data_IF_111106871093
#
_entry.id   IF_111106871093
#
_cell.length_a   1.000
_cell.length_b   1.000
_cell.length_c   1.000
_cell.angle_alpha   90.00
_cell.angle_beta   90.00
_cell.angle_gamma   90.00
#
_symmetry.space_group_name_H-M   'P 1'
#
loop_
_entity.id
_entity.type
_entity.pdbx_description
1 polymer ?
#
# COMPACT_ATOMS: atom_id res chain seq x y z
N UNK A 1 -3.34 -20.69 12.00
CA UNK A 1 -2.87 -19.70 10.88
C UNK A 1 -3.23 -18.40 10.80
N UNK A 2 -3.43 -17.24 10.78
CA UNK A 2 -4.15 -16.22 10.90
C UNK A 2 -4.55 -16.14 9.97
N UNK A 3 -5.83 -15.74 9.81
CA UNK A 3 -7.04 -15.53 8.96
C UNK A 3 -6.52 -15.06 7.91
N UNK A 4 -6.58 -14.69 6.39
CA UNK A 4 -6.13 -13.97 5.66
C UNK A 4 -7.20 -12.40 5.64
N UNK A 5 -8.28 -12.58 6.42
CA UNK A 5 -9.20 -11.28 7.01
C UNK A 5 -8.38 -10.12 7.64
N UNK A 6 -7.39 -10.85 8.04
CA UNK A 6 -6.41 -9.88 9.28
C UNK A 6 -5.61 -8.89 8.37
N UNK A 7 -4.67 -10.14 7.33
CA UNK A 7 -3.89 -9.23 6.16
C UNK A 7 -4.53 -8.13 5.52
N UNK A 8 -5.96 -8.32 5.40
CA UNK A 8 -6.52 -7.68 4.04
C UNK A 8 -6.76 -6.05 5.09
N UNK A 9 -6.94 -6.20 6.65
CA UNK A 9 -7.07 -5.30 7.21
C UNK A 9 -5.73 -4.56 8.12
N UNK A 10 -5.12 -5.13 7.64
CA UNK A 10 -3.49 -4.69 7.67
C UNK A 10 -3.40 -3.63 6.54
N UNK A 11 -3.41 -4.75 5.74
CA UNK A 11 -3.35 -3.72 4.63
C UNK A 11 -4.42 -2.14 4.55
N UNK A 12 -5.93 -2.12 4.34
CA UNK A 12 -6.66 -1.49 4.48
C UNK A 12 -6.09 -0.17 5.90
N UNK A 13 -5.76 -0.60 6.93
CA UNK A 13 -5.16 0.11 7.92
C UNK A 13 -3.74 0.84 7.42
N UNK A 14 -3.33 0.20 6.71
CA UNK A 14 -1.86 0.48 6.25
C UNK A 14 -2.19 2.16 5.02
N UNK A 15 -3.05 1.29 4.30
CA UNK A 15 -3.62 2.97 3.56
C UNK A 15 -4.08 3.66 4.16
N UNK A 16 -5.34 3.49 5.21
CA UNK A 16 -5.94 5.17 5.61
C UNK A 16 -4.80 6.07 6.77
N UNK A 17 -3.55 4.77 7.25
CA UNK A 17 -2.65 5.88 7.43
C UNK A 17 -1.82 6.77 6.93
N UNK A 18 -1.44 5.82 5.18
CA UNK A 18 -1.04 6.82 4.41
C UNK A 18 -1.54 7.96 4.07
N UNK A 19 -2.65 7.55 3.91
CA UNK A 19 -4.30 9.00 3.87
C UNK A 19 -3.53 10.20 4.43
N UNK A 20 -3.42 9.81 5.56
CA UNK A 20 -3.98 10.09 7.21
C UNK A 20 -2.55 11.39 6.97
N UNK A 21 -1.27 11.03 6.62
CA UNK A 21 0.27 11.19 6.54
C UNK A 21 0.13 12.74 5.37
N UNK A 22 -0.31 11.81 4.52
CA UNK A 22 -0.13 12.96 3.54
C UNK A 22 -1.20 14.24 3.13
N UNK A 23 -2.33 13.81 4.40
CA UNK A 23 -3.70 14.88 4.25
C UNK A 23 -2.98 16.33 4.13
N UNK A 24 -3.53 16.85 3.44
CA UNK A 24 -3.46 18.52 2.78
C UNK A 24 -1.65 18.88 2.22
N UNK A 25 -1.18 17.70 2.26
CA UNK A 25 0.48 17.95 1.29
C UNK A 25 0.39 17.49 -0.26
N UNK A 26 1.14 18.39 -0.74
CA UNK A 26 1.59 18.56 -2.32
C UNK A 26 2.97 17.67 -2.35
N UNK A 27 3.04 17.51 -3.70
CA UNK A 27 4.29 16.82 -3.75
C UNK A 27 5.68 17.23 -3.55
N UNK A 28 5.87 18.60 -3.55
CA UNK A 28 6.60 19.35 -2.70
C UNK A 28 6.48 19.18 -1.66
N UNK A 29 5.99 19.37 -0.61
CA UNK A 29 6.01 19.21 1.02
C UNK A 29 5.82 17.53 1.09
N UNK A 30 5.74 16.87 0.58
CA UNK A 30 5.83 15.54 0.87
C UNK A 30 7.58 15.11 0.49
N UNK A 31 8.06 15.09 -0.42
CA UNK A 31 9.40 15.45 -1.63
C UNK A 31 10.16 15.72 -0.03
N UNK A 32 10.29 16.78 0.57
CA UNK A 32 10.99 17.53 1.56
C UNK A 32 10.85 16.98 3.24
N UNK A 33 9.74 16.55 3.47
CA UNK A 33 9.29 16.48 4.89
C UNK A 33 9.68 14.45 5.09
N UNK A 34 10.82 14.40 4.95
CA UNK A 34 11.56 12.97 5.35
C UNK A 34 10.93 12.12 6.28
N UNK A 35 10.38 12.27 7.04
CA UNK A 35 9.53 12.15 8.53
C UNK A 35 8.45 11.36 7.77
N UNK A 36 7.80 12.06 6.67
CA UNK A 36 6.43 11.31 6.23
C UNK A 36 6.67 10.61 5.08
N UNK A 37 7.71 11.02 3.98
CA UNK A 37 8.10 9.75 3.08
C UNK A 37 8.55 8.95 4.00
N UNK A 38 9.35 8.55 4.61
CA UNK A 38 9.58 7.59 5.75
C UNK A 38 8.55 6.82 6.12
N UNK A 39 7.70 6.98 7.07
CA UNK A 39 6.20 6.69 7.53
C UNK A 39 5.63 6.53 6.45
N UNK A 40 5.22 6.97 5.21
CA UNK A 40 4.58 6.41 3.76
C UNK A 40 5.27 5.08 3.52
N UNK A 41 6.41 4.91 3.48
CA UNK A 41 7.98 3.86 2.78
C UNK A 41 7.19 2.36 3.87
N UNK A 42 7.49 3.08 5.14
CA UNK A 42 7.00 2.42 5.89
C UNK A 42 5.65 1.25 5.98
N UNK A 43 4.63 2.05 5.49
CA UNK A 43 3.02 1.76 5.74
C UNK A 43 3.10 0.96 4.11
N UNK A 44 3.61 1.36 3.01
CA UNK A 44 4.08 0.54 1.53
C UNK A 44 4.92 -0.79 1.49
N UNK A 45 5.99 -1.00 2.34
CA UNK A 45 6.31 -2.28 2.77
C UNK A 45 5.63 -3.07 4.04
N UNK A 46 4.58 -2.61 4.81
CA UNK A 46 3.96 -3.68 5.62
C UNK A 46 2.65 -3.74 4.40
N UNK A 47 2.35 -3.59 3.77
CA UNK A 47 1.22 -3.46 2.81
C UNK A 47 2.05 -4.89 1.98
N UNK A 48 2.74 -4.75 1.49
CA UNK A 48 3.99 -5.57 0.58
C UNK A 48 3.72 -7.00 1.32
N UNK A 49 4.69 -6.62 2.43
CA UNK A 49 4.35 -8.22 3.52
C UNK A 49 2.79 -8.88 3.83
N UNK A 50 1.86 -7.76 3.85
CA UNK A 50 0.40 -8.74 4.04
C UNK A 50 0.36 -9.33 2.83
N UNK A 51 0.12 -8.91 1.96
CA UNK A 51 0.09 -9.33 0.75
C UNK A 51 0.87 -10.67 0.38
N UNK A 52 1.84 -10.65 0.87
CA UNK A 52 2.51 -12.14 0.34
C UNK A 52 2.04 -13.37 1.50
N UNK A 53 1.04 -12.92 2.61
CA UNK A 53 0.50 -13.83 3.65
C UNK A 53 -1.26 -14.85 2.98
N UNK A 54 -1.36 -13.58 1.84
CA UNK A 54 -3.05 -13.72 1.24
C UNK A 54 -2.45 -14.94 0.45
N UNK A 55 -3.58 -16.35 0.61
CA UNK A 55 -3.27 -17.44 0.03
C UNK A 55 -3.16 -16.62 -1.56
N UNK A 56 -3.25 -17.81 -2.53
CA UNK A 56 -3.00 -17.53 -3.70
C UNK A 56 -4.53 -17.42 -4.57
N UNK A 57 -5.40 -18.20 -3.65
CA UNK A 57 -6.86 -18.25 -4.33
C UNK A 57 -7.83 -17.33 -3.98
N UNK A 58 -7.11 -16.70 -2.67
CA UNK A 58 -7.85 -15.12 -2.05
C UNK A 58 -7.49 -14.35 -4.05
N UNK A 59 -6.09 -14.03 -3.88
CA UNK A 59 -5.91 -13.20 -4.84
C UNK A 59 -6.22 -13.51 -6.12
N UNK A 60 -6.59 -14.52 -6.62
CA UNK A 60 -7.46 -15.04 -7.94
C UNK A 60 -8.45 -14.90 -8.09
N UNK A 61 -9.26 -14.15 -6.72
CA UNK A 61 -10.56 -14.09 -6.80
C UNK A 61 -10.87 -12.63 -6.63
N UNK A 62 -9.81 -12.09 -6.78
CA UNK A 62 -10.05 -10.08 -6.30
C UNK A 62 -8.70 -9.84 -7.46
N UNK A 63 -8.77 -10.56 -8.92
CA UNK A 63 -7.87 -10.06 -9.74
C UNK A 63 -7.74 -8.50 -9.97
N UNK A 64 -8.45 -7.22 -9.78
CA UNK A 64 -8.30 -5.89 -9.99
C UNK A 64 -7.28 -5.42 -8.73
N UNK A 65 -7.29 -6.06 -7.89
CA UNK A 65 -5.74 -5.54 -6.81
C UNK A 65 -4.50 -6.02 -7.50
N UNK A 66 -3.64 -5.10 -7.40
CA UNK A 66 -2.34 -5.31 -8.23
C UNK A 66 -1.47 -6.17 -7.26
N UNK A 67 -1.73 -7.18 -6.33
CA UNK A 67 -1.01 -7.67 -5.46
C UNK A 67 0.32 -8.25 -6.21
N UNK A 68 0.90 -8.47 -7.43
CA UNK A 68 2.25 -8.29 -7.23
C UNK A 68 2.99 -6.89 -7.59
N UNK A 69 2.03 -6.26 -7.42
CA UNK A 69 2.75 -4.51 -7.45
C UNK A 69 3.35 -4.56 -6.23
N UNK A 70 2.16 -4.55 -5.62
CA UNK A 70 1.80 -4.41 -3.94
C UNK A 70 2.73 -5.26 -3.31
N UNK A 71 3.23 -6.68 -3.43
CA UNK A 71 4.46 -7.32 -2.75
C UNK A 71 5.80 -7.15 -3.21
N UNK A 72 5.62 -6.69 -4.45
CA UNK A 72 7.20 -5.76 -4.96
C UNK A 72 7.40 -4.78 -4.51
N UNK A 73 6.80 -4.11 -4.07
CA UNK A 73 6.82 -2.50 -2.97
C UNK A 73 7.95 -2.48 -3.06
N UNK A 74 8.53 -3.28 -1.96
CA UNK A 74 9.92 -3.16 -0.98
C UNK A 74 10.97 -3.50 -1.89
N UNK A 75 11.01 -3.98 -3.13
CA UNK A 75 12.38 -4.26 -3.89
C UNK A 75 12.23 -2.63 -5.01
N UNK A 76 11.28 -2.00 -4.95
CA UNK A 76 11.17 -0.99 -5.73
C UNK A 76 11.42 -0.11 -4.80
N UNK A 77 11.39 0.05 -3.58
CA UNK A 77 11.86 1.50 -2.59
C UNK A 77 13.38 0.95 -2.18
N UNK A 78 13.77 -0.23 -1.82
CA UNK A 78 15.08 -0.38 -1.73
C UNK A 78 16.29 -0.30 -3.18
N UNK A 79 15.86 -0.79 -3.79
CA UNK A 79 16.95 -0.27 -4.90
C UNK A 79 17.05 1.50 -5.42
N UNK A 80 16.29 2.19 -4.65
CA UNK A 80 16.38 3.34 -5.03
C UNK A 80 16.94 4.40 -3.83
N UNK A 81 17.90 3.31 -3.14
CA UNK A 81 18.36 4.49 -1.88
C UNK A 81 19.18 5.26 -2.16
N UNK A 82 20.06 5.06 -4.20
CA UNK A 82 20.42 6.32 -4.41
C UNK A 82 19.28 7.17 -5.36
N UNK A 83 17.91 7.09 -5.11
CA UNK A 83 17.47 8.23 -5.86
C UNK A 83 16.20 7.36 -5.70
N UNK A 84 15.06 7.66 -4.79
CA UNK A 84 13.57 7.13 -4.29
C UNK A 84 12.79 8.30 -5.50
N UNK A 85 12.41 7.92 -6.53
CA UNK A 85 11.68 8.43 -7.24
C UNK A 85 10.13 8.81 -6.59
N UNK A 86 10.30 10.27 -5.79
CA UNK A 86 9.23 10.67 -5.14
C UNK A 86 7.76 11.04 -5.86
N UNK A 87 7.86 11.16 -7.25
CA UNK A 87 6.78 11.61 -8.10
C UNK A 87 6.10 10.06 -8.12
N UNK A 88 6.40 9.18 -8.66
CA UNK A 88 6.45 7.84 -8.99
C UNK A 88 5.52 7.37 -7.33
N UNK A 89 6.19 7.32 -5.97
CA UNK A 89 5.39 7.27 -4.93
C UNK A 89 4.36 8.07 -4.74
N UNK A 90 4.64 9.39 -4.74
CA UNK A 90 2.93 10.21 -4.81
C UNK A 90 1.88 9.68 -5.85
N UNK A 91 1.83 9.70 -6.92
CA UNK A 91 1.42 9.22 -7.92
C UNK A 91 0.69 7.73 -7.34
N UNK A 92 1.42 6.97 -7.21
CA UNK A 92 1.20 5.36 -6.66
C UNK A 92 -0.11 6.18 -5.20
N UNK A 93 0.30 6.41 -4.05
CA UNK A 93 -0.31 6.93 -2.81
C UNK A 93 -1.65 7.71 -2.89
N UNK A 94 -1.48 8.58 -4.42
CA UNK A 94 -2.68 9.76 -4.32
C UNK A 94 -3.59 9.26 -5.67
N UNK A 95 -3.07 8.92 -6.51
CA UNK A 95 -3.89 8.01 -7.70
C UNK A 95 -4.66 6.79 -7.90
N UNK A 96 -3.31 5.78 -7.38
CA UNK A 96 -3.91 4.25 -7.50
C UNK A 96 -4.23 3.78 -6.22
N UNK A 97 -3.92 3.89 -4.98
CA UNK A 97 -4.13 3.65 -3.47
C UNK A 97 -5.70 3.68 -3.02
N UNK A 98 -6.25 5.25 -3.53
CA UNK A 98 -7.76 5.06 -3.17
C UNK A 98 -8.25 3.70 -3.71
N UNK A 99 -8.10 3.46 -4.86
CA UNK A 99 -9.17 2.16 -5.70
C UNK A 99 -8.22 0.70 -5.33
N UNK A 100 -7.76 0.59 -4.70
CA UNK A 100 -7.07 -0.36 -4.24
C UNK A 100 -7.65 -0.46 -2.90
N UNK A 101 -7.88 0.76 -2.03
CA UNK A 101 -8.79 0.88 -0.79
C UNK A 101 -9.85 0.20 -1.40
N UNK A 102 -10.53 0.36 -1.93
CA UNK A 102 -11.89 0.01 -2.60
C UNK A 102 -12.47 -1.29 -2.41
N UNK A 103 -11.73 -1.70 -3.53
CA UNK A 103 -11.12 -3.43 -3.67
C UNK A 103 -11.11 -3.94 -2.63
N UNK A 104 -10.22 -3.77 -1.65
CA UNK A 104 -9.84 -4.34 -0.41
C UNK A 104 -11.10 -4.21 0.62
N UNK A 105 -11.85 -3.04 0.68
CA UNK A 105 -13.05 -3.12 1.15
C UNK A 105 -14.10 -4.15 0.97
N UNK A 106 -14.65 -4.36 -0.51
CA UNK A 106 -15.03 -5.21 -0.84
C UNK A 106 -14.76 -6.21 -0.88
N UNK A 107 -13.72 -6.86 -0.51
CA UNK A 107 -13.07 -8.38 -0.38
C UNK A 107 -13.23 -8.91 0.96
N UNK A 108 -12.86 -7.52 1.98
CA UNK A 108 -13.29 -7.84 3.30
C UNK A 108 -14.74 -7.82 3.40
N UNK A 109 -15.92 -7.30 3.17
CA UNK A 109 -16.86 -7.49 3.11
C UNK A 109 -17.44 -8.71 2.72
N UNK A 110 -17.06 -9.11 1.52
CA UNK A 110 -17.53 -10.39 1.06
C UNK A 110 -17.10 -11.95 1.86
N UNK A 111 -15.93 -11.28 3.28
CA UNK A 111 -15.25 -12.46 3.31
C UNK A 111 -16.36 -12.82 5.07
N UNK A 112 -17.38 -11.44 5.22
CA UNK A 112 -18.28 -12.00 6.31
C UNK A 112 -19.67 -12.64 6.12
#
# INVERSE_FOLDING_TARGET
>A
MRDYTLYLKDILAAIESIEGFIAGMDLDSFQTDDKTTSAVMRKLEIMGEAVKQIPDEIRQTYPQIPWREMAGTRDKLIHFYFGVDYHLVWRAITERLPQVKQEIQRALQNAG
#
